data_IF_282586300076
#
_entry.id   IF_282586300076
#
_cell.length_a   1.000
_cell.length_b   1.000
_cell.length_c   1.000
_cell.angle_alpha   90.00
_cell.angle_beta   90.00
_cell.angle_gamma   90.00
#
_symmetry.space_group_name_H-M   'P 1'
#
loop_
_entity.id
_entity.type
_entity.pdbx_description
1 polymer ?
#
# COMPACT_ATOMS: atom_id res chain seq x y z
N UNK A 1 93.82 15.81 28.62
CA UNK A 1 92.88 16.06 29.88
C UNK A 1 91.67 16.72 29.07
N UNK A 2 90.69 16.82 29.56
CA UNK A 2 89.53 17.00 28.93
C UNK A 2 89.60 18.71 29.50
N UNK A 3 90.21 19.49 29.01
CA UNK A 3 89.98 20.77 29.99
C UNK A 3 88.55 21.41 29.64
N UNK A 4 88.00 21.40 30.91
CA UNK A 4 86.62 22.21 30.92
C UNK A 4 87.15 23.11 30.84
N UNK A 5 86.93 24.13 29.73
CA UNK A 5 87.04 25.27 29.90
C UNK A 5 85.47 26.29 29.50
N UNK A 6 85.60 27.61 29.58
CA UNK A 6 84.50 28.49 29.43
C UNK A 6 84.30 27.95 27.81
N UNK A 7 84.87 27.66 27.03
CA UNK A 7 84.02 27.30 25.56
C UNK A 7 83.59 26.40 25.73
N UNK A 8 83.89 25.19 26.75
CA UNK A 8 82.73 24.00 26.44
C UNK A 8 80.76 24.09 27.11
N UNK A 9 81.08 24.60 28.08
CA UNK A 9 79.81 25.84 28.40
C UNK A 9 79.28 26.58 27.35
N UNK A 10 79.88 27.50 26.71
CA UNK A 10 79.25 27.80 25.31
C UNK A 10 78.44 27.38 24.57
N UNK A 11 79.76 26.26 24.34
CA UNK A 11 79.62 25.38 22.96
C UNK A 11 78.13 24.26 23.39
N UNK A 12 78.05 24.11 25.01
CA UNK A 12 76.98 23.32 25.35
C UNK A 12 75.12 23.93 25.31
N UNK A 13 75.46 25.42 25.28
CA UNK A 13 74.52 26.22 25.37
C UNK A 13 73.89 26.40 24.18
N UNK A 14 75.15 26.88 23.18
CA UNK A 14 74.48 26.59 21.93
C UNK A 14 73.99 25.08 21.21
N UNK A 15 74.71 24.28 21.39
CA UNK A 15 73.62 22.74 21.57
C UNK A 15 72.28 22.59 21.74
N UNK A 16 72.58 22.97 23.22
CA UNK A 16 71.23 23.28 23.59
C UNK A 16 69.76 24.46 22.91
N UNK A 17 70.81 25.34 22.12
CA UNK A 17 69.81 26.07 22.00
C UNK A 17 69.46 26.04 20.30
N UNK A 18 70.00 25.12 19.59
CA UNK A 18 69.52 24.65 18.46
C UNK A 18 69.00 23.24 18.60
N UNK A 19 68.85 22.64 19.77
CA UNK A 19 67.84 21.68 20.24
C UNK A 19 66.22 21.99 20.32
N UNK A 20 66.30 23.00 20.96
CA UNK A 20 65.05 23.70 21.22
C UNK A 20 64.90 24.08 20.11
N UNK A 21 65.66 25.00 19.28
CA UNK A 21 65.36 25.76 18.08
C UNK A 21 64.55 24.46 16.82
N UNK A 22 65.24 23.17 16.80
CA UNK A 22 65.38 21.90 15.91
C UNK A 22 63.75 21.63 16.34
N UNK A 23 62.94 21.60 17.80
CA UNK A 23 62.19 20.74 18.57
C UNK A 23 61.29 21.91 17.98
N UNK A 24 61.24 22.72 17.93
CA UNK A 24 59.73 23.86 18.13
C UNK A 24 59.51 23.92 16.66
N UNK A 25 60.52 24.10 14.82
CA UNK A 25 60.80 24.08 13.73
C UNK A 25 60.32 22.98 13.09
N UNK A 26 60.74 21.89 13.68
CA UNK A 26 60.73 20.42 12.79
C UNK A 26 59.89 19.46 13.47
N UNK A 27 59.88 19.34 15.08
CA UNK A 27 59.18 17.75 15.56
C UNK A 27 57.92 18.37 15.72
N UNK A 28 57.46 19.68 16.50
CA UNK A 28 56.45 20.21 16.72
C UNK A 28 55.39 20.16 15.50
N UNK A 29 55.77 20.82 14.60
CA UNK A 29 55.08 20.84 12.80
C UNK A 29 54.95 19.24 12.13
N UNK A 30 55.69 18.22 11.95
CA UNK A 30 55.68 17.45 11.96
C UNK A 30 54.47 16.22 12.85
N UNK A 31 54.30 16.43 14.22
CA UNK A 31 53.62 15.47 14.84
C UNK A 31 51.97 16.09 14.20
N UNK A 32 51.78 17.46 14.05
CA UNK A 32 50.91 18.25 13.65
C UNK A 32 50.11 17.58 12.21
N UNK A 33 51.15 17.37 11.55
CA UNK A 33 50.74 16.63 10.03
C UNK A 33 50.33 15.70 10.20
N UNK A 34 50.93 14.36 11.12
CA UNK A 34 50.76 13.07 11.48
C UNK A 34 49.89 12.90 12.08
N UNK A 35 49.20 13.91 13.14
CA UNK A 35 48.17 13.86 13.68
C UNK A 35 47.03 14.12 12.74
N UNK A 36 46.72 14.86 12.18
CA UNK A 36 45.90 15.82 10.55
C UNK A 36 45.49 14.85 10.21
N UNK A 37 46.74 14.43 9.31
CA UNK A 37 46.71 12.93 8.81
C UNK A 37 45.39 11.62 9.32
N UNK A 38 46.25 11.22 10.68
CA UNK A 38 45.64 10.38 11.39
C UNK A 38 43.97 10.50 11.34
N UNK A 39 43.76 11.52 11.91
CA UNK A 39 42.88 12.60 11.93
C UNK A 39 41.71 12.41 10.91
N UNK A 40 42.05 12.69 9.97
CA UNK A 40 41.41 13.04 8.48
C UNK A 40 41.33 11.32 7.80
N UNK A 41 41.95 10.35 8.09
CA UNK A 41 41.79 8.80 7.99
C UNK A 41 40.37 8.54 8.80
N UNK A 42 41.06 8.53 9.62
CA UNK A 42 39.44 7.74 10.75
C UNK A 42 38.27 8.86 10.80
N UNK A 43 38.27 10.55 10.71
CA UNK A 43 37.10 10.80 10.39
C UNK A 43 36.09 10.32 9.02
N UNK A 44 37.13 9.51 8.08
CA UNK A 44 36.55 9.55 6.34
C UNK A 44 36.20 7.72 6.69
N UNK A 45 36.82 7.32 7.71
CA UNK A 45 36.46 5.83 7.51
C UNK A 45 35.46 5.97 8.62
N UNK A 46 35.14 6.51 9.61
CA UNK A 46 33.80 6.96 10.40
C UNK A 46 32.59 7.20 9.48
N UNK A 47 32.57 8.80 8.62
CA UNK A 47 31.69 9.09 7.36
C UNK A 47 31.17 7.79 6.57
N UNK A 48 32.17 7.03 5.97
CA UNK A 48 32.19 5.65 5.02
C UNK A 48 31.14 4.53 6.02
N UNK A 49 31.62 4.48 7.58
CA UNK A 49 30.52 3.33 7.90
C UNK A 49 29.68 3.83 8.31
N UNK A 50 29.17 5.05 8.90
CA UNK A 50 27.62 6.19 9.24
C UNK A 50 26.90 5.91 8.14
N UNK A 51 27.46 6.16 6.87
CA UNK A 51 27.06 6.23 5.36
C UNK A 51 26.62 4.61 5.15
N UNK A 52 27.26 4.05 5.09
CA UNK A 52 26.73 2.09 4.85
C UNK A 52 25.84 1.96 5.50
N UNK A 53 25.96 1.96 7.11
CA UNK A 53 24.75 1.90 7.89
C UNK A 53 23.74 2.56 7.53
N UNK A 54 23.80 4.02 7.76
CA UNK A 54 22.13 4.37 7.38
C UNK A 54 21.91 4.35 5.88
N UNK A 55 22.36 3.82 5.01
CA UNK A 55 22.49 3.29 3.47
C UNK A 55 21.40 1.75 3.20
N UNK A 56 22.12 1.05 4.38
CA UNK A 56 21.91 -0.67 5.25
C UNK A 56 20.17 -0.50 5.80
N UNK A 57 20.33 0.49 6.61
CA UNK A 57 18.49 0.78 7.39
C UNK A 57 18.16 1.25 6.05
N UNK A 58 18.02 2.38 5.75
CA UNK A 58 17.13 2.88 4.78
C UNK A 58 16.36 1.66 3.91
N UNK A 59 17.24 1.18 3.48
CA UNK A 59 16.94 -0.26 2.35
C UNK A 59 16.17 -0.70 3.08
N UNK A 60 16.37 -1.49 4.02
CA UNK A 60 15.53 -2.23 4.87
C UNK A 60 14.14 -1.87 5.06
N UNK A 61 14.07 -0.57 5.76
CA UNK A 61 12.77 0.14 5.93
C UNK A 61 12.06 0.66 4.63
N UNK A 62 12.67 0.47 3.16
CA UNK A 62 12.18 0.61 2.24
C UNK A 62 11.28 -0.60 1.67
N UNK A 63 12.31 -1.71 1.87
CA UNK A 63 11.33 -3.19 1.98
C UNK A 63 10.47 -3.33 2.63
N UNK A 64 10.29 -3.30 4.11
CA UNK A 64 9.77 -3.21 5.04
C UNK A 64 8.66 -2.21 4.76
N UNK A 65 8.91 -1.35 4.59
CA UNK A 65 7.37 -0.41 3.93
C UNK A 65 6.64 -1.18 2.40
N UNK A 66 7.90 -1.19 1.65
CA UNK A 66 7.07 -1.89 0.37
C UNK A 66 6.24 -3.25 0.29
N UNK A 67 6.60 -3.86 1.02
CA UNK A 67 6.01 -5.16 1.60
C UNK A 67 4.57 -5.45 2.27
N UNK A 68 4.69 -4.34 3.24
CA UNK A 68 3.97 -3.97 3.94
C UNK A 68 2.76 -3.36 3.02
N UNK A 69 2.98 -2.30 2.33
CA UNK A 69 2.28 -1.79 0.84
C UNK A 69 1.54 -2.80 0.20
N UNK A 70 2.37 -4.09 -0.24
CA UNK A 70 2.02 -5.15 -1.01
C UNK A 70 0.66 -6.16 -0.05
N UNK A 71 0.80 -6.08 1.17
CA UNK A 71 -0.04 -7.25 1.82
C UNK A 71 -1.47 -6.29 2.13
N UNK A 72 -1.14 -5.10 2.30
CA UNK A 72 -2.62 -3.93 2.51
C UNK A 72 -3.19 -4.17 0.88
N UNK A 73 -2.42 -3.99 0.10
CA UNK A 73 -2.86 -3.91 -1.65
C UNK A 73 -3.94 -5.25 -1.78
N UNK A 74 -3.33 -6.03 -1.37
CA UNK A 74 -3.59 -7.75 -1.56
C UNK A 74 -5.20 -8.05 -0.35
N UNK A 75 -4.65 -7.49 0.45
CA UNK A 75 -5.83 -7.59 1.47
C UNK A 75 -7.11 -6.77 1.03
N UNK A 76 -6.79 -5.55 0.87
CA UNK A 76 -7.70 -4.47 -0.07
C UNK A 76 -8.34 -4.94 -0.64
N UNK A 77 -7.44 -5.43 -1.96
CA UNK A 77 -8.20 -5.83 -3.36
C UNK A 77 -9.08 -7.58 -2.62
N UNK A 78 -8.96 -8.29 -1.63
CA UNK A 78 -9.65 -9.27 -1.16
C UNK A 78 -10.87 -8.90 -0.62
N UNK A 79 -10.75 -8.11 0.21
CA UNK A 79 -11.60 -6.69 0.77
C UNK A 79 -13.17 -6.63 -0.14
N UNK A 80 -12.74 -5.85 -1.15
CA UNK A 80 -12.92 -5.64 -2.50
C UNK A 80 -13.72 -6.86 -2.99
N UNK A 81 -13.19 -7.68 -3.37
CA UNK A 81 -13.90 -8.94 -4.44
C UNK A 81 -15.08 -9.38 -3.48
N UNK A 82 -14.84 -9.52 -2.42
CA UNK A 82 -15.60 -10.17 -1.05
C UNK A 82 -16.77 -9.30 -1.15
N UNK A 83 -16.62 -8.07 -0.88
CA UNK A 83 -17.71 -6.45 -0.54
C UNK A 83 -18.87 -6.92 -2.14
N UNK A 84 -17.79 -7.08 -2.93
CA UNK A 84 -18.57 -6.97 -4.32
C UNK A 84 -19.48 -8.27 -4.63
N UNK A 85 -18.83 -9.74 -3.87
CA UNK A 85 -19.67 -11.33 -4.43
C UNK A 85 -20.95 -11.29 -3.58
N UNK A 86 -20.96 -9.87 -2.75
CA UNK A 86 -21.95 -10.24 -1.29
C UNK A 86 -23.16 -9.04 -2.00
N UNK A 87 -22.65 -7.92 -2.96
CA UNK A 87 -23.54 -7.25 -3.13
C UNK A 87 -24.45 -7.79 -4.59
N UNK A 88 -23.22 -8.56 -5.23
CA UNK A 88 -24.24 -9.20 -6.56
C UNK A 88 -24.83 -10.61 -6.30
N UNK A 89 -24.63 -10.99 -4.36
CA UNK A 89 -25.34 -11.98 -5.05
C UNK A 89 -26.82 -11.26 -4.21
N UNK A 90 -26.73 -10.17 -3.30
CA UNK A 90 -27.70 -9.61 -2.74
C UNK A 90 -28.84 -9.08 -4.37
N UNK A 91 -28.05 -8.45 -5.03
CA UNK A 91 -29.21 -8.08 -6.29
C UNK A 91 -29.59 -9.24 -7.08
N UNK A 92 -29.06 -10.49 -6.89
CA UNK A 92 -29.21 -11.37 -8.22
C UNK A 92 -30.39 -12.09 -7.28
N UNK A 93 -30.69 -12.24 -5.89
CA UNK A 93 -31.73 -12.57 -4.97
C UNK A 93 -32.73 -11.61 -4.96
N UNK A 94 -32.38 -10.33 -5.23
CA UNK A 94 -33.91 -9.36 -5.48
C UNK A 94 -34.60 -9.07 -6.72
N UNK A 95 -33.51 -9.83 -7.43
CA UNK A 95 -33.99 -9.40 -9.11
C UNK A 95 -34.62 -11.24 -9.22
N UNK A 96 -34.00 -11.70 -8.62
CA UNK A 96 -34.85 -13.49 -8.80
C UNK A 96 -36.29 -13.03 -8.08
N UNK A 97 -36.41 -12.68 -6.90
CA UNK A 97 -37.47 -12.13 -6.12
C UNK A 97 -38.26 -11.52 -6.42
N UNK A 98 -38.67 -10.48 -7.27
CA UNK A 98 -38.43 -10.12 -7.90
C UNK A 98 -39.33 -10.35 -9.38
N UNK A 99 -38.70 -11.33 -9.91
CA UNK A 99 -39.44 -12.00 -10.84
C UNK A 99 -40.23 -12.87 -10.76
N UNK A 100 -40.03 -13.84 -9.51
CA UNK A 100 -41.50 -14.87 -8.86
C UNK A 100 -42.30 -14.11 -8.66
N UNK A 101 -42.27 -12.52 -7.97
CA UNK A 101 -43.13 -11.75 -7.79
C UNK A 101 -44.07 -11.39 -9.01
N UNK A 102 -43.36 -11.24 -10.10
CA UNK A 102 -44.36 -10.60 -11.41
C UNK A 102 -44.93 -12.10 -11.93
N UNK A 103 -44.23 -13.40 -12.63
CA UNK A 103 -44.83 -14.25 -12.86
C UNK A 103 -45.93 -14.78 -11.82
N UNK A 104 -45.78 -14.47 -10.46
CA UNK A 104 -47.25 -14.76 -9.91
C UNK A 104 -48.31 -13.78 -10.28
N UNK A 105 -48.18 -12.58 -9.88
CA UNK A 105 -48.74 -11.44 -10.30
C UNK A 105 -49.62 -11.44 -11.92
N UNK A 106 -48.94 -11.99 -12.89
CA UNK A 106 -49.15 -12.32 -14.24
C UNK A 106 -50.40 -13.51 -14.56
N UNK A 107 -49.52 -14.52 -13.72
CA UNK A 107 -50.71 -15.97 -13.15
C UNK A 107 -51.99 -15.18 -12.62
N UNK A 108 -52.17 -14.91 -11.74
CA UNK A 108 -53.28 -14.64 -10.84
C UNK A 108 -54.42 -13.72 -12.05
N UNK A 109 -53.55 -12.34 -12.97
CA UNK A 109 -54.47 -12.14 -13.64
C UNK A 109 -54.82 -12.43 -14.68
N UNK A 110 -53.72 -13.07 -15.41
CA UNK A 110 -54.40 -14.08 -16.43
C UNK A 110 -55.96 -15.45 -15.90
N UNK A 111 -55.47 -15.74 -14.63
CA UNK A 111 -56.75 -16.49 -14.05
C UNK A 111 -57.89 -15.65 -13.78
N UNK A 112 -57.96 -14.26 -13.31
CA UNK A 112 -58.96 -13.15 -13.47
C UNK A 112 -59.90 -13.12 -14.74
N UNK A 113 -58.75 -12.57 -15.97
CA UNK A 113 -59.42 -12.43 -16.90
C UNK A 113 -59.90 -13.81 -17.68
N UNK A 114 -59.79 -14.87 -17.74
CA UNK A 114 -60.20 -16.37 -17.66
C UNK A 114 -61.22 -16.13 -16.76
N UNK A 115 -61.26 -16.24 -15.72
CA UNK A 115 -62.81 -16.23 -14.79
C UNK A 115 -63.97 -15.21 -15.68
N UNK A 116 -63.02 -14.17 -15.86
CA UNK A 116 -64.43 -13.25 -16.66
C UNK A 116 -64.93 -13.11 -17.82
N UNK A 117 -64.02 -13.67 -18.62
CA UNK A 117 -64.37 -13.93 -20.03
C UNK A 117 -65.05 -15.62 -20.15
N UNK A 118 -64.85 -16.23 -19.24
CA UNK A 118 -65.95 -17.25 -19.16
C UNK A 118 -67.58 -16.70 -18.45
N UNK A 119 -67.43 -16.15 -17.54
CA UNK A 119 -68.47 -15.66 -17.32
C UNK A 119 -69.15 -14.78 -18.31
N UNK A 120 -68.35 -13.83 -19.36
CA UNK A 120 -69.16 -13.11 -20.42
C UNK A 120 -69.86 -14.43 -21.25
N UNK A 121 -69.01 -15.44 -21.36
CA UNK A 121 -69.70 -16.09 -22.57
C UNK A 121 -70.53 -17.09 -22.08
N UNK A 122 -71.10 -16.88 -20.70
CA UNK A 122 -72.28 -17.83 -20.09
C UNK A 122 -73.24 -16.81 -20.52
N UNK A 123 -73.11 -15.62 -20.38
CA UNK A 123 -73.94 -14.93 -20.32
C UNK A 123 -74.48 -14.72 -21.79
N UNK A 124 -73.76 -14.63 -22.84
CA UNK A 124 -73.71 -14.76 -24.48
C UNK A 124 -74.24 -16.41 -24.91
N UNK A 125 -73.85 -16.81 -23.94
CA UNK A 125 -74.58 -18.58 -24.45
C UNK A 125 -76.17 -18.67 -24.15
N UNK A 126 -76.76 -18.21 -23.05
CA UNK A 126 -78.11 -17.86 -22.76
C UNK A 126 -78.96 -16.86 -23.38
N UNK A 127 -78.21 -15.93 -24.11
CA UNK A 127 -78.87 -14.80 -25.27
C UNK A 127 -78.95 -15.83 -26.51
N UNK A 128 -77.83 -16.73 -26.68
CA UNK A 128 -77.79 -17.14 -28.00
C UNK A 128 -78.70 -18.72 -27.88
N UNK A 129 -79.14 -19.22 -27.04
CA UNK A 129 -79.72 -20.18 -26.65
C UNK A 129 -81.50 -19.94 -26.76
N UNK A 130 -81.50 -18.44 -26.36
CA UNK A 130 -82.91 -17.89 -26.16
C UNK A 130 -83.17 -17.47 -27.70
N UNK A 131 -82.44 -16.94 -28.42
CA UNK A 131 -82.74 -16.95 -30.04
C UNK A 131 -82.57 -17.95 -30.92
N UNK A 132 -82.25 -19.20 -30.29
CA UNK A 132 -82.31 -20.24 -31.10
C UNK A 132 -83.71 -20.89 -30.57
N UNK A 133 -84.19 -20.68 -29.28
CA UNK A 133 -85.06 -21.34 -28.53
C UNK A 133 -86.74 -20.37 -29.65
N UNK A 134 -86.50 -18.85 -29.33
CA UNK A 134 -87.57 -17.96 -30.34
C UNK A 134 -87.18 -18.24 -32.00
N UNK A 135 -86.23 -19.09 -32.57
CA UNK A 135 -86.59 -19.80 -33.75
C UNK A 135 -86.69 -20.68 -34.45
N UNK A 136 -86.70 -21.72 -33.42
CA UNK A 136 -87.50 -23.21 -33.61
C UNK A 136 -88.77 -22.94 -33.06
N UNK A 137 -89.55 -22.26 -32.13
CA UNK A 137 -91.13 -21.76 -31.67
C UNK A 137 -91.52 -21.12 -32.78
N UNK A 138 -91.05 -20.53 -33.86
CA UNK A 138 -91.38 -19.85 -34.88
C UNK A 138 -91.30 -20.44 -36.15
N UNK A 139 -91.41 -20.99 -36.19
CA UNK A 139 -91.86 -22.48 -37.54
C UNK A 139 -92.97 -23.09 -36.96
#
# INVERSE_FOLDING_TARGET
MIDLNATFFVQLVNFVLILILLNVILIGPIRRVLKKRAELVASQMEGIESFASSASSKLKDYESALDAARVAATAGRMAMKAEGQAQEKELLEAAGAAAVATVQAAKAEIASQSATAKKALEAKVSGLASKAVARVLAA
#
